data_IF_878978772511
#
_entry.id   IF_878978772511
#
_cell.length_a   1.000
_cell.length_b   1.000
_cell.length_c   1.000
_cell.angle_alpha   90.00
_cell.angle_beta   90.00
_cell.angle_gamma   90.00
#
_symmetry.space_group_name_H-M   'P 1'
#
loop_
_entity.id
_entity.type
_entity.pdbx_description
1 polymer ?
#
# COMPACT_ATOMS: atom_id res chain seq x y z
N UNK A 1 8.03 15.59 -21.02
CA UNK A 1 7.60 14.10 -21.44
C UNK A 1 5.85 13.78 -20.30
N UNK A 2 5.18 14.13 -20.54
CA UNK A 2 4.23 13.34 -19.59
C UNK A 2 4.48 12.25 -18.32
N UNK A 3 4.54 11.92 -17.70
CA UNK A 3 4.43 10.76 -16.98
C UNK A 3 4.39 9.57 -17.74
N UNK A 4 4.70 8.11 -17.68
CA UNK A 4 3.79 7.25 -18.25
C UNK A 4 2.52 6.94 -17.24
N UNK A 5 1.80 5.91 -17.91
CA UNK A 5 0.63 5.55 -16.99
C UNK A 5 0.92 4.83 -15.12
N UNK A 6 1.85 3.96 -16.15
CA UNK A 6 2.73 3.22 -14.37
C UNK A 6 2.66 4.73 -13.50
N UNK A 7 3.83 5.16 -13.41
CA UNK A 7 3.97 6.36 -13.02
C UNK A 7 3.31 7.55 -12.10
N UNK A 8 2.17 7.90 -13.58
CA UNK A 8 1.12 8.30 -12.60
C UNK A 8 -0.58 7.68 -11.58
N UNK A 9 -0.37 6.06 -11.64
CA UNK A 9 -0.94 5.27 -11.13
C UNK A 9 -0.04 5.24 -9.85
N UNK A 10 1.33 5.39 -9.83
CA UNK A 10 2.39 5.70 -8.51
C UNK A 10 1.67 6.47 -7.46
N UNK A 11 1.81 8.18 -8.00
CA UNK A 11 1.28 8.87 -7.69
C UNK A 11 0.08 9.47 -7.19
N UNK A 12 -0.99 9.06 -7.84
CA UNK A 12 -2.25 8.92 -7.70
C UNK A 12 -2.26 7.75 -6.36
N UNK A 13 -1.46 6.69 -5.84
CA UNK A 13 -1.83 5.71 -5.35
C UNK A 13 -1.12 6.39 -3.86
N UNK A 14 0.04 7.20 -3.71
CA UNK A 14 0.44 7.99 -2.85
C UNK A 14 0.00 9.05 -2.22
N UNK A 15 -0.75 9.49 -3.26
CA UNK A 15 -2.01 10.99 -2.84
C UNK A 15 -2.86 9.95 -1.92
N UNK A 16 -3.51 9.23 -2.48
CA UNK A 16 -4.38 8.03 -1.65
C UNK A 16 -3.87 7.93 -0.27
N UNK A 17 -2.95 7.69 0.42
CA UNK A 17 -2.07 7.18 1.19
C UNK A 17 -1.96 8.50 2.09
N UNK A 18 -1.64 9.61 1.49
CA UNK A 18 -1.36 11.18 2.14
C UNK A 18 -2.70 11.40 2.65
N UNK A 19 -3.33 11.28 1.97
CA UNK A 19 -4.95 12.08 2.54
C UNK A 19 -5.38 10.88 3.54
N UNK A 20 -5.37 9.57 3.64
CA UNK A 20 -5.95 9.14 4.75
C UNK A 20 -4.92 8.99 5.71
N UNK A 21 -3.48 9.54 5.69
CA UNK A 21 -2.29 9.43 6.81
C UNK A 21 -3.01 10.54 7.22
N UNK A 22 -2.86 11.60 6.52
CA UNK A 22 -3.43 13.14 7.20
C UNK A 22 -4.79 13.02 8.12
N UNK A 23 -5.90 12.72 7.41
CA UNK A 23 -7.13 12.61 7.86
C UNK A 23 -6.72 12.00 9.45
N UNK A 24 -6.50 11.03 9.39
CA UNK A 24 -6.23 10.06 10.66
C UNK A 24 -4.98 10.82 11.99
N UNK A 25 -4.35 11.51 11.36
CA UNK A 25 -3.49 12.84 12.29
C UNK A 25 -1.88 11.62 12.09
N UNK A 26 -1.73 11.02 11.04
CA UNK A 26 -0.43 10.08 10.80
C UNK A 26 0.66 11.05 9.39
N UNK A 27 1.64 11.08 9.67
CA UNK A 27 2.80 11.31 8.55
C UNK A 27 3.23 10.39 7.62
N UNK A 28 3.19 10.28 6.59
CA UNK A 28 3.94 9.57 5.33
C UNK A 28 4.82 9.96 4.73
N UNK A 29 5.99 9.49 4.66
CA UNK A 29 7.03 9.78 4.07
C UNK A 29 7.12 9.21 2.83
N UNK A 30 7.94 9.73 1.44
CA UNK A 30 8.30 8.73 0.41
C UNK A 30 9.80 8.66 0.48
N UNK A 31 10.19 6.94 0.54
CA UNK A 31 11.57 6.98 0.69
C UNK A 31 12.08 7.18 -0.81
N UNK A 32 13.08 7.96 -1.50
CA UNK A 32 13.59 7.86 -2.15
C UNK A 32 14.19 6.67 -2.72
N UNK A 33 14.92 5.87 -2.37
CA UNK A 33 15.50 4.73 -2.59
C UNK A 33 15.08 3.46 -2.02
N UNK A 34 14.64 2.37 -2.68
CA UNK A 34 13.84 1.19 -2.29
C UNK A 34 15.59 0.12 -2.27
N UNK A 35 15.58 0.04 -1.10
CA UNK A 35 16.80 -0.74 -0.80
C UNK A 35 15.98 -1.96 -0.51
N UNK A 36 14.57 -2.25 -0.25
CA UNK A 36 14.07 -3.05 0.69
C UNK A 36 12.92 -3.43 0.56
N UNK A 37 12.13 -2.91 -0.97
CA UNK A 37 11.07 -2.85 -1.08
C UNK A 37 9.52 -2.31 0.13
N UNK A 38 10.37 -0.90 0.65
CA UNK A 38 9.55 -0.04 1.35
C UNK A 38 9.83 1.32 -0.11
N UNK A 39 8.16 1.57 0.05
CA UNK A 39 8.03 2.82 -0.69
C UNK A 39 7.61 4.08 -0.21
N UNK A 40 7.21 3.75 1.28
CA UNK A 40 6.85 4.43 2.27
C UNK A 40 6.82 3.91 3.42
N UNK A 41 7.03 5.14 4.62
CA UNK A 41 6.88 5.16 5.58
C UNK A 41 5.78 5.87 6.74
N UNK A 42 5.01 5.62 7.39
CA UNK A 42 4.34 6.03 8.13
C UNK A 42 4.37 5.85 9.79
N UNK A 43 4.29 7.16 10.19
CA UNK A 43 4.48 7.74 11.47
C UNK A 43 3.68 8.15 12.44
N UNK A 44 3.32 7.70 13.31
CA UNK A 44 2.65 8.29 14.67
C UNK A 44 3.10 9.17 15.74
N UNK A 45 2.61 10.24 15.83
CA UNK A 45 3.20 11.09 16.78
C UNK A 45 2.89 10.38 18.05
N UNK A 46 3.75 10.27 19.16
CA UNK A 46 2.93 9.48 20.91
C UNK A 46 1.62 8.31 20.23
N UNK A 47 1.17 8.04 21.42
CA UNK A 47 0.38 6.67 20.91
C UNK A 47 -0.99 6.43 20.04
N UNK A 48 -1.00 5.91 19.48
CA UNK A 48 -2.23 5.68 18.11
C UNK A 48 -3.16 5.66 18.68
N UNK A 49 -3.44 4.76 19.94
CA UNK A 49 -5.24 4.48 20.17
C UNK A 49 -4.70 4.27 21.93
N UNK A 50 -5.55 4.49 22.74
CA UNK A 50 -5.39 4.30 24.84
C UNK A 50 -5.30 2.61 24.56
N UNK A 51 -4.44 2.25 25.13
CA UNK A 51 -3.52 0.80 25.53
C UNK A 51 -2.65 0.63 24.85
N UNK A 52 -2.14 1.56 24.09
CA UNK A 52 -1.14 0.47 23.25
C UNK A 52 -0.05 1.24 23.92
N UNK A 53 1.11 0.00 23.77
CA UNK A 53 2.72 -0.02 24.42
C UNK A 53 3.35 0.77 24.19
N UNK A 54 3.61 1.07 22.48
CA UNK A 54 4.38 1.81 22.02
C UNK A 54 4.45 2.74 21.21
N UNK A 55 5.04 3.89 22.12
CA UNK A 55 5.06 5.50 21.67
C UNK A 55 5.82 5.51 20.21
N UNK A 56 5.19 6.15 19.63
CA UNK A 56 5.32 7.09 18.24
C UNK A 56 6.12 5.78 17.31
N UNK A 57 5.21 5.35 17.21
CA UNK A 57 5.96 3.50 16.09
C UNK A 57 5.86 4.01 14.92
N UNK A 58 6.54 3.35 14.18
CA UNK A 58 6.50 3.50 12.39
C UNK A 58 6.45 2.23 12.06
N UNK A 59 5.48 2.49 10.79
CA UNK A 59 4.80 1.75 9.88
C UNK A 59 5.60 1.15 8.37
N UNK A 60 6.51 0.39 8.20
CA UNK A 60 6.77 0.78 6.56
C UNK A 60 5.60 0.09 5.54
N UNK A 61 5.58 0.47 4.58
CA UNK A 61 4.24 0.43 3.27
C UNK A 61 5.32 -0.36 2.17
N UNK A 62 4.86 -1.20 1.38
CA UNK A 62 4.97 -1.16 0.06
C UNK A 62 3.48 -1.28 -0.69
N UNK A 63 3.73 -0.36 -1.65
CA UNK A 63 2.78 0.51 -2.25
C UNK A 63 2.39 -0.31 -3.78
N UNK A 64 1.56 -0.54 -3.69
CA UNK A 64 1.05 -1.00 -5.36
C UNK A 64 0.16 -0.48 -5.72
N UNK A 65 -0.13 0.17 -6.63
CA UNK A 65 -0.98 -0.16 -7.86
C UNK A 65 -1.84 -0.76 -8.89
N UNK A 66 -2.85 -0.88 -9.34
CA UNK A 66 -3.19 -1.92 -10.12
C UNK A 66 -4.86 -1.47 -10.75
N UNK A 67 -5.40 -1.41 -11.52
CA UNK A 67 -6.38 -1.97 -12.65
C UNK A 67 -6.82 -3.36 -12.90
N UNK A 68 -5.75 -4.38 -12.51
CA UNK A 68 -6.63 -5.64 -12.59
C UNK A 68 -7.40 -6.04 -11.87
N UNK A 69 -8.48 -6.68 -12.49
CA UNK A 69 -9.57 -6.79 -11.37
C UNK A 69 -9.11 -7.90 -10.47
N UNK A 70 -9.45 -7.49 -9.19
CA UNK A 70 -9.21 -8.38 -7.80
C UNK A 70 -9.98 -9.41 -7.64
N UNK A 71 -9.84 -10.28 -7.59
CA UNK A 71 -11.02 -12.07 -7.15
C UNK A 71 -11.27 -12.02 -5.39
N UNK A 72 -12.01 -12.04 -5.87
CA UNK A 72 -12.75 -12.49 -4.04
C UNK A 72 -13.09 -14.12 -4.20
N UNK A 73 -12.35 -14.26 -2.84
CA UNK A 73 -12.37 -15.58 -2.08
C UNK A 73 -14.27 -15.59 -1.63
N UNK A 74 -14.52 -16.74 -1.44
CA UNK A 74 -15.96 -16.93 -1.16
C UNK A 74 -15.98 -16.43 0.98
N UNK A 75 -14.72 -16.65 1.28
CA UNK A 75 -15.02 -15.65 2.26
C UNK A 75 -15.26 -14.18 2.15
N UNK A 76 -15.12 -13.76 1.07
CA UNK A 76 -14.68 -11.80 1.01
C UNK A 76 -13.86 -11.46 0.98
N UNK A 77 -12.44 -12.12 1.14
CA UNK A 77 -10.97 -11.46 0.98
C UNK A 77 -11.16 -11.37 -0.50
N UNK A 78 -10.08 -10.47 -0.80
CA UNK A 78 -9.75 -10.41 -2.65
C UNK A 78 -8.12 -10.92 -2.29
N UNK A 79 -8.19 -10.97 -3.60
CA UNK A 79 -6.32 -11.77 -3.88
C UNK A 79 -5.87 -10.63 -4.93
N UNK A 80 -4.55 -10.70 -4.72
CA UNK A 80 -3.90 -10.38 -5.75
C UNK A 80 -2.38 -10.52 -6.05
N UNK A 81 -1.97 -10.87 -7.49
CA UNK A 81 -0.63 -11.54 -8.03
C UNK A 81 0.50 -10.53 -7.47
N UNK A 82 1.61 -10.78 -6.61
CA UNK A 82 2.85 -10.61 -6.47
C UNK A 82 4.04 -10.75 -6.77
N UNK A 83 4.44 -10.15 -7.12
CA UNK A 83 6.31 -10.62 -7.61
C UNK A 83 6.77 -11.48 -6.28
N UNK A 84 7.40 -12.76 -6.86
CA UNK A 84 7.81 -13.14 -5.46
C UNK A 84 9.33 -12.04 -4.74
N UNK A 85 9.80 -11.40 -5.16
CA UNK A 85 10.54 -10.69 -4.53
C UNK A 85 10.47 -9.97 -3.83
N UNK A 86 9.32 -9.38 -3.92
CA UNK A 86 8.67 -8.63 -2.93
C UNK A 86 7.65 -9.31 -2.33
N UNK A 87 6.98 -10.07 -2.26
CA UNK A 87 6.62 -11.18 -1.19
C UNK A 87 7.26 -11.77 -0.16
N UNK A 88 8.65 -12.51 -0.68
CA UNK A 88 10.11 -12.42 -0.07
C UNK A 88 10.54 -11.48 1.29
N UNK A 89 10.54 -10.16 0.75
CA UNK A 89 10.47 -8.94 1.78
C UNK A 89 9.80 -8.82 2.31
N UNK A 90 8.30 -9.31 2.32
CA UNK A 90 7.10 -9.00 3.18
C UNK A 90 6.53 -10.08 4.42
N UNK A 91 7.51 -11.25 4.17
CA UNK A 91 6.93 -12.40 4.74
C UNK A 91 8.47 -12.87 5.90
N UNK A 92 9.60 -11.22 5.59
CA UNK A 92 10.47 -11.12 7.10
C UNK A 92 9.81 -11.31 8.24
N UNK A 93 9.88 -12.12 9.24
CA UNK A 93 9.69 -12.09 10.71
C UNK A 93 9.88 -11.44 11.67
N UNK A 94 11.27 -10.96 11.36
CA UNK A 94 12.21 -10.22 12.80
C UNK A 94 12.94 -9.13 11.91
N UNK A 95 11.77 -8.17 11.15
CA UNK A 95 12.29 -6.99 11.05
C UNK A 95 12.31 -6.18 11.84
N UNK A 96 12.26 -4.98 12.35
CA UNK A 96 12.63 -3.91 13.06
C UNK A 96 11.41 -3.14 13.12
N UNK A 97 11.23 -2.82 12.01
CA UNK A 97 9.88 -1.43 11.53
C UNK A 97 8.59 -2.79 10.62
N UNK A 98 7.77 -3.01 11.20
CA UNK A 98 6.78 -3.68 10.88
C UNK A 98 6.56 -3.29 9.18
N UNK A 99 6.01 -4.19 8.07
CA UNK A 99 6.28 -3.69 6.97
C UNK A 99 4.38 -4.40 6.60
N UNK A 100 3.86 -3.81 5.70
CA UNK A 100 2.51 -4.20 5.25
C UNK A 100 2.54 -4.30 3.49
N UNK A 101 1.43 -5.30 2.72
CA UNK A 101 1.19 -4.23 1.15
C UNK A 101 -0.36 -4.07 1.12
N UNK A 102 -0.03 -2.75 0.73
CA UNK A 102 -0.72 -1.88 0.26
C UNK A 102 -1.30 -1.91 -1.31
N UNK A 103 -2.62 -2.33 -1.79
CA UNK A 103 -3.02 -2.34 -3.01
C UNK A 103 -4.16 -1.34 -3.11
N UNK A 104 -3.81 -0.51 -3.84
CA UNK A 104 -4.68 0.51 -4.56
C UNK A 104 -5.60 -0.10 -5.60
N UNK A 105 -6.42 -0.70 -6.12
CA UNK A 105 -7.36 -0.96 -7.23
C UNK A 105 -7.68 0.32 -7.85
N UNK A 106 -7.82 0.44 -9.29
CA UNK A 106 -7.46 1.91 -10.31
C UNK A 106 -8.55 0.97 -10.87
N UNK A 107 -9.44 2.13 -11.51
CA UNK A 107 -10.16 2.20 -13.21
C UNK A 107 -8.85 2.03 -14.19
N UNK A 108 -8.74 1.03 -15.11
CA UNK A 108 -8.07 0.93 -16.77
C UNK A 108 -8.52 2.64 -16.99
N UNK A 109 -9.54 3.30 -17.28
CA UNK A 109 -9.66 4.04 -17.54
C UNK A 109 -9.57 5.44 -16.72
N UNK A 110 -8.18 5.92 -16.82
CA UNK A 110 -7.07 7.26 -15.86
C UNK A 110 -8.30 8.19 -15.92
N UNK A 111 -9.29 8.62 -16.91
CA UNK A 111 -10.29 9.74 -16.59
C UNK A 111 -11.40 9.62 -15.57
N UNK A 112 -11.46 8.33 -14.84
CA UNK A 112 -12.23 7.75 -13.99
C UNK A 112 -10.98 7.66 -12.89
N UNK A 113 -10.13 7.94 -12.57
CA UNK A 113 -9.35 8.39 -11.42
C UNK A 113 -9.39 8.81 -10.05
N UNK A 114 -9.84 10.35 -10.65
CA UNK A 114 -9.41 11.88 -10.10
C UNK A 114 -11.10 12.52 -10.47
N UNK A 115 -11.73 12.86 -9.27
CA UNK A 115 -12.84 14.25 -9.74
C UNK A 115 -12.77 15.20 -8.97
N UNK A 116 -12.71 16.01 -9.64
CA UNK A 116 -12.84 17.38 -9.46
C UNK A 116 -13.63 18.52 -9.46
N UNK A 117 -13.91 19.05 -8.42
CA UNK A 117 -15.29 20.34 -8.63
C UNK A 117 -14.90 21.45 -7.32
N UNK A 118 -15.31 22.23 -7.62
CA UNK A 118 -15.26 23.52 -6.53
C UNK A 118 -16.11 22.68 -5.54
N UNK A 119 -16.79 22.14 -5.17
CA UNK A 119 -16.51 21.27 -3.86
C UNK A 119 -16.15 20.07 -3.47
N UNK A 120 -15.47 19.54 -4.23
CA UNK A 120 -14.43 18.01 -3.90
C UNK A 120 -13.80 17.63 -4.86
N UNK A 121 -12.61 17.35 -4.19
CA UNK A 121 -11.64 16.45 -4.80
C UNK A 121 -11.59 14.71 -4.34
N UNK A 122 -11.86 14.03 -4.97
CA UNK A 122 -12.55 12.67 -5.15
C UNK A 122 -11.45 11.60 -5.87
N UNK A 123 -10.60 10.61 -5.21
CA UNK A 123 -9.57 9.72 -5.88
C UNK A 123 -10.80 8.46 -5.76
N UNK A 124 -10.92 7.95 -6.57
CA UNK A 124 -12.40 6.15 -6.64
C UNK A 124 -11.44 5.45 -6.21
N UNK A 125 -12.21 4.59 -6.23
CA UNK A 125 -11.76 3.01 -5.70
C UNK A 125 -10.75 3.23 -4.61
N UNK A 126 -10.50 1.88 -4.08
CA UNK A 126 -10.30 1.64 -2.89
C UNK A 126 -8.63 1.33 -2.46
N UNK A 127 -8.25 1.31 -1.72
CA UNK A 127 -6.87 0.90 -1.01
C UNK A 127 -7.45 -0.44 -0.45
N UNK A 128 -6.57 -1.59 -0.55
CA UNK A 128 -6.20 -2.89 0.68
C UNK A 128 -5.38 -2.93 1.01
N UNK A 129 -5.26 -3.87 2.26
CA UNK A 129 -4.07 -3.99 2.91
C UNK A 129 -4.05 -5.48 3.53
N UNK A 130 -2.70 -6.26 3.61
CA UNK A 130 -2.76 -7.41 3.93
C UNK A 130 -1.18 -7.30 4.88
N UNK A 131 -0.97 -8.13 6.12
CA UNK A 131 0.39 -8.12 6.58
C UNK A 131 0.58 -9.97 6.38
N UNK A 132 1.70 -9.79 5.81
CA UNK A 132 2.18 -11.14 5.66
C UNK A 132 3.51 -11.78 6.32
N UNK A 133 3.69 -10.68 7.39
CA UNK A 133 4.66 -11.30 8.52
C UNK A 133 5.02 -12.57 8.66
N UNK A 134 5.97 -13.47 8.43
CA UNK A 134 5.88 -14.79 8.70
C UNK A 134 5.03 -15.62 8.26
N UNK A 135 4.77 -15.52 7.13
CA UNK A 135 3.74 -16.49 5.79
C UNK A 135 4.66 -17.53 5.35
N UNK A 136 4.18 -18.45 4.94
CA UNK A 136 5.09 -19.72 4.48
C UNK A 136 5.87 -18.88 3.44
N UNK A 137 7.48 -19.54 3.22
CA UNK A 137 8.10 -19.53 1.96
C UNK A 137 7.45 -19.76 0.87
N UNK A 138 8.12 -19.53 -0.57
CA UNK A 138 7.06 -19.85 -1.74
C UNK A 138 8.38 -20.56 -2.42
N UNK A 139 8.26 -21.72 -3.16
CA UNK A 139 9.35 -21.83 -4.04
C UNK A 139 8.77 -21.49 -5.72
N UNK A 140 7.55 -20.57 -5.94
CA UNK A 140 7.13 -19.81 -7.16
C UNK A 140 8.70 -19.03 -7.51
N UNK A 141 8.73 -18.81 -8.78
CA UNK A 141 9.62 -18.43 -9.38
C UNK A 141 9.52 -16.57 -9.46
N UNK A 142 8.31 -16.36 -10.22
CA UNK A 142 8.09 -15.08 -10.52
C UNK A 142 6.82 -14.73 -9.90
N UNK A 143 6.07 -15.25 -9.53
CA UNK A 143 4.90 -14.18 -8.61
C UNK A 143 3.96 -15.50 -7.63
N UNK A 144 3.29 -14.66 -6.76
CA UNK A 144 2.26 -15.54 -5.96
C UNK A 144 0.93 -14.50 -5.56
N UNK A 145 0.23 -15.57 -5.18
CA UNK A 145 -1.14 -15.04 -4.74
C UNK A 145 -1.50 -14.91 -3.55
N UNK A 146 -1.69 -13.39 -3.49
CA UNK A 146 -1.35 -13.02 -2.03
C UNK A 146 -2.97 -12.41 -1.68
#
# INVERSE_FOLDING_TARGET
MPNTLQESMEDVSFAYMQGICAYNGYTISKVERDNDGIDATIKCKGYPAEGCLRYSPTLDIQLKASYVKLKRKKNGDLTFILETKNYNNLIIGNRMTPIILVVLHMDKDRNKWVKHSNAALKITKCAYWVNLKSNQPTNNGASITV
#
